data_IF_467000083468
#
_entry.id   IF_467000083468
#
_cell.length_a   1.000
_cell.length_b   1.000
_cell.length_c   1.000
_cell.angle_alpha   90.00
_cell.angle_beta   90.00
_cell.angle_gamma   90.00
#
_symmetry.space_group_name_H-M   'P 1'
#
loop_
_entity.id
_entity.type
_entity.pdbx_description
1 polymer ?
#
# COMPACT_ATOMS: atom_id res chain seq x y z
N UNK A 1 -5.07 -6.04 19.83
CA UNK A 1 -4.15 -5.87 18.45
C UNK A 1 -5.41 -6.57 17.48
N UNK A 2 -5.54 -7.90 17.75
CA UNK A 2 -7.44 -8.42 17.16
C UNK A 2 -8.64 -7.27 16.75
N UNK A 3 -8.79 -7.42 18.37
CA UNK A 3 -9.79 -6.44 18.90
C UNK A 3 -9.66 -4.79 17.99
N UNK A 4 -8.79 -4.12 17.63
CA UNK A 4 -8.25 -3.35 17.09
C UNK A 4 -8.72 -3.00 15.26
N UNK A 5 -8.17 -4.24 15.00
CA UNK A 5 -8.49 -4.33 13.72
C UNK A 5 -9.88 -4.84 12.85
N UNK A 6 -10.91 -5.97 14.32
CA UNK A 6 -12.15 -5.44 14.04
C UNK A 6 -12.67 -4.33 14.16
N UNK A 7 -12.37 -3.51 14.69
CA UNK A 7 -13.77 -2.36 14.87
C UNK A 7 -13.12 -1.62 14.61
N UNK A 8 -12.16 -1.60 13.53
CA UNK A 8 -11.35 -0.23 11.90
C UNK A 8 -12.48 -1.36 11.53
N UNK A 9 -12.43 -2.66 10.35
CA UNK A 9 -13.25 -3.36 9.55
C UNK A 9 -14.75 -2.35 9.52
N UNK A 10 -15.31 -2.68 10.86
CA UNK A 10 -16.90 -2.27 11.28
C UNK A 10 -16.90 -0.96 10.79
N UNK A 11 -16.16 -0.07 11.39
CA UNK A 11 -16.21 1.61 10.75
C UNK A 11 -16.01 1.77 9.44
N UNK A 12 -15.13 0.79 8.64
CA UNK A 12 -14.85 1.16 7.12
C UNK A 12 -15.92 0.31 6.38
N UNK A 13 -16.84 -0.63 7.10
CA UNK A 13 -18.17 -1.16 6.35
C UNK A 13 -19.60 -0.14 6.06
N UNK A 14 -19.10 0.43 7.50
CA UNK A 14 -20.20 1.25 7.58
C UNK A 14 -20.00 2.83 7.11
N UNK A 15 -18.65 3.58 6.50
CA UNK A 15 -18.10 4.32 6.14
C UNK A 15 -18.59 4.11 4.40
N UNK A 16 -18.37 2.68 3.99
CA UNK A 16 -18.54 2.32 2.32
C UNK A 16 -20.37 2.39 2.11
N UNK A 17 -20.84 1.90 3.46
CA UNK A 17 -22.84 2.20 3.00
C UNK A 17 -22.80 3.61 2.59
N UNK A 18 -22.51 4.17 4.03
CA UNK A 18 -22.57 5.98 3.21
C UNK A 18 -22.45 6.10 2.09
N UNK A 19 -21.08 6.43 1.75
CA UNK A 19 -20.08 6.66 0.80
C UNK A 19 -19.97 5.92 -0.29
N UNK A 20 -20.27 4.77 -0.54
CA UNK A 20 -20.51 3.99 -1.37
C UNK A 20 -18.91 3.18 -1.96
N UNK A 21 -18.66 2.40 -2.54
CA UNK A 21 -17.59 1.19 -2.51
C UNK A 21 -16.22 1.98 -3.69
N UNK A 22 -16.91 3.04 -4.30
CA UNK A 22 -16.31 3.82 -4.92
C UNK A 22 -15.14 5.34 -4.55
N UNK A 23 -15.33 5.20 -3.18
CA UNK A 23 -14.10 6.34 -2.47
C UNK A 23 -13.03 5.91 -2.52
N UNK A 24 -11.94 6.37 -2.72
CA UNK A 24 -10.57 5.59 -2.80
C UNK A 24 -9.93 6.05 -1.67
N UNK A 25 -10.58 7.14 -0.96
CA UNK A 25 -9.59 7.34 0.63
C UNK A 25 -10.20 6.02 1.33
N UNK A 26 -11.54 5.68 1.28
CA UNK A 26 -12.01 4.86 2.13
C UNK A 26 -11.88 2.90 1.70
N UNK A 27 -11.28 2.77 0.42
CA UNK A 27 -10.66 1.79 -0.24
C UNK A 27 -9.46 1.60 0.10
N UNK A 28 -8.48 2.85 0.00
CA UNK A 28 -7.07 2.63 0.59
C UNK A 28 -7.09 2.45 2.20
N UNK A 29 -7.94 3.14 2.92
CA UNK A 29 -7.78 2.80 4.28
C UNK A 29 -8.09 1.54 4.58
N UNK A 30 -9.29 0.57 4.06
CA UNK A 30 -9.31 -0.87 4.23
C UNK A 30 -8.06 -1.52 3.83
N UNK A 31 -7.47 -1.64 2.52
CA UNK A 31 -6.28 -1.89 2.14
C UNK A 31 -5.13 -1.35 3.34
N UNK A 32 -4.89 -0.86 3.54
CA UNK A 32 -3.98 -0.69 4.30
C UNK A 32 -4.17 -1.19 6.05
N UNK A 33 -5.37 -0.84 6.64
CA UNK A 33 -5.81 -2.42 7.64
C UNK A 33 -5.91 -3.78 7.05
N UNK A 34 -6.34 -4.46 5.96
CA UNK A 34 -6.21 -5.29 5.40
C UNK A 34 -4.74 -6.01 5.45
N UNK A 35 -3.83 -5.32 5.04
CA UNK A 35 -2.31 -5.51 4.50
C UNK A 35 -2.13 -5.64 6.12
N UNK A 36 -2.00 -5.07 7.14
CA UNK A 36 -1.59 -4.68 8.61
C UNK A 36 -1.71 -5.90 9.68
N UNK A 37 -3.33 -6.02 9.10
CA UNK A 37 -3.95 -7.04 10.33
C UNK A 37 -3.58 -8.63 9.68
N UNK A 38 -2.79 -8.91 8.51
CA UNK A 38 -2.42 -9.79 7.71
C UNK A 38 -0.91 -10.10 7.84
N UNK A 39 0.02 -9.03 8.18
CA UNK A 39 1.26 -8.69 8.13
C UNK A 39 1.98 -9.76 9.33
N UNK A 40 1.39 -9.88 10.14
CA UNK A 40 1.89 -9.98 11.18
C UNK A 40 1.79 -11.79 11.89
N UNK A 41 0.60 -12.23 10.78
CA UNK A 41 0.59 -13.59 10.81
C UNK A 41 1.84 -14.32 10.21
N UNK A 42 1.70 -16.05 10.51
CA UNK A 42 2.53 -16.39 9.81
C UNK A 42 2.31 -16.68 8.40
N UNK A 43 3.72 -16.94 7.68
CA UNK A 43 3.37 -16.76 6.10
C UNK A 43 2.74 -18.19 5.90
N UNK A 44 1.59 -17.78 4.67
CA UNK A 44 0.90 -19.18 4.20
C UNK A 44 0.47 -18.67 2.90
N UNK A 45 0.03 -19.17 1.89
CA UNK A 45 -0.57 -19.10 0.58
C UNK A 45 -1.68 -17.90 0.92
N UNK A 46 -2.50 -18.25 2.02
CA UNK A 46 -3.98 -17.33 2.56
C UNK A 46 -3.55 -15.60 2.68
N UNK A 47 -2.17 -15.71 3.32
CA UNK A 47 -2.02 -14.48 4.01
C UNK A 47 -1.26 -13.72 2.83
N UNK A 48 -0.77 -14.27 1.92
CA UNK A 48 0.48 -13.96 1.03
C UNK A 48 -0.89 -13.69 -0.53
N UNK A 49 -1.58 -13.93 -0.27
CA UNK A 49 -2.94 -14.15 -1.02
C UNK A 49 -3.85 -12.06 -1.18
N UNK A 50 -3.79 -12.58 0.90
CA UNK A 50 -4.30 -11.49 1.17
C UNK A 50 -3.91 -10.21 0.92
N UNK A 51 -2.34 -9.88 1.14
CA UNK A 51 -1.32 -9.15 1.32
C UNK A 51 -1.13 -8.31 -0.67
N UNK A 52 -1.41 -9.75 -1.39
CA UNK A 52 -1.47 -9.29 -2.73
C UNK A 52 -2.25 -8.47 -3.14
N UNK A 53 -4.00 -8.88 -3.08
CA UNK A 53 -5.24 -8.41 -2.85
C UNK A 53 -5.02 -6.62 -2.48
N UNK A 54 -4.55 -6.65 -1.04
CA UNK A 54 -4.24 -5.79 -0.56
C UNK A 54 -3.79 -4.50 -1.65
N UNK A 55 -1.99 -4.91 -1.77
CA UNK A 55 -1.59 -3.99 -2.78
C UNK A 55 -2.37 -3.64 -4.01
N UNK A 56 -2.81 -4.74 -4.90
CA UNK A 56 -3.72 -4.22 -5.92
C UNK A 56 -4.83 -2.93 -5.77
N UNK A 57 -5.46 -3.39 -4.74
CA UNK A 57 -6.20 -1.95 -4.13
C UNK A 57 -5.59 -0.80 -3.83
N UNK A 58 -4.51 -0.73 -3.56
CA UNK A 58 -3.52 0.25 -2.88
C UNK A 58 -3.18 0.65 -4.70
N UNK A 59 -2.62 -0.16 -5.33
CA UNK A 59 -2.45 0.42 -6.83
C UNK A 59 -3.67 1.46 -7.48
N UNK A 60 -4.94 0.36 -7.59
CA UNK A 60 -6.26 1.16 -8.34
C UNK A 60 -6.39 2.79 -7.66
N UNK A 61 -5.93 2.36 -6.55
CA UNK A 61 -6.36 4.37 -5.19
C UNK A 61 -5.61 5.20 -5.88
N UNK A 62 -4.29 4.76 -6.50
CA UNK A 62 -3.11 5.49 -7.19
C UNK A 62 -4.21 6.24 -8.34
N UNK A 63 -4.50 5.31 -9.32
CA UNK A 63 -5.07 5.74 -10.29
C UNK A 63 -6.28 6.32 -10.55
N UNK A 64 -7.04 6.19 -9.39
CA UNK A 64 -8.68 7.11 -9.85
C UNK A 64 -8.48 8.20 -8.68
N UNK A 65 -7.48 8.18 -8.06
CA UNK A 65 -7.54 9.57 -6.87
C UNK A 65 -6.70 10.85 -7.69
N UNK A 66 -7.02 11.97 -7.17
CA UNK A 66 -6.32 12.80 -7.20
C UNK A 66 -5.27 13.40 -6.63
N UNK A 67 -5.44 12.66 -5.24
CA UNK A 67 -4.07 12.77 -3.90
C UNK A 67 -2.80 11.56 -4.65
N UNK A 68 -2.64 11.93 -5.71
CA UNK A 68 -1.78 11.37 -6.40
C UNK A 68 -0.24 11.10 -4.91
N UNK A 69 0.65 12.00 -4.39
CA UNK A 69 1.63 11.87 -3.17
C UNK A 69 0.60 11.10 -2.35
N UNK A 70 -0.18 11.16 -2.01
CA UNK A 70 -0.45 10.30 -0.64
C UNK A 70 -0.19 8.73 -1.49
N UNK A 71 -1.09 8.20 -2.03
CA UNK A 71 -1.15 6.97 -2.61
C UNK A 71 0.06 6.34 -2.73
N UNK A 72 1.17 7.34 -3.54
CA UNK A 72 2.31 6.64 -3.77
C UNK A 72 3.52 6.11 -2.74
N UNK A 73 3.04 7.46 -1.63
CA UNK A 73 3.79 7.14 0.14
C UNK A 73 3.51 6.00 0.65
N UNK A 74 1.77 5.91 0.53
CA UNK A 74 1.37 4.64 1.16
C UNK A 74 1.99 3.32 0.58
N UNK A 75 1.45 3.05 -1.07
CA UNK A 75 1.73 1.74 -1.74
C UNK A 75 3.69 1.59 -2.21
N UNK A 76 4.43 3.02 -2.10
CA UNK A 76 5.75 2.17 -1.42
C UNK A 76 6.07 1.92 -0.12
N UNK A 77 5.62 2.65 1.08
CA UNK A 77 5.76 1.70 2.38
C UNK A 77 4.93 0.31 2.29
N UNK A 78 4.28 0.31 2.08
CA UNK A 78 3.71 -1.67 1.95
C UNK A 78 4.27 -2.19 0.97
N UNK A 79 4.55 -1.80 -0.06
CA UNK A 79 6.06 -2.73 -1.17
C UNK A 79 7.14 -2.95 -0.42
N UNK A 80 7.69 -2.00 0.57
CA UNK A 80 8.58 -2.52 1.02
C UNK A 80 8.67 -3.45 2.15
N UNK A 81 7.65 -3.28 3.11
CA UNK A 81 7.01 -4.92 3.78
C UNK A 81 6.48 -5.55 3.07
N UNK A 82 5.90 -5.78 2.10
CA UNK A 82 5.74 -7.21 1.58
C UNK A 82 6.64 -7.60 1.01
N UNK A 83 8.18 -7.07 0.56
CA UNK A 83 9.13 -7.65 0.52
C UNK A 83 9.76 -8.35 1.55
N UNK A 84 9.82 -7.53 2.44
CA UNK A 84 10.78 -7.84 3.64
C UNK A 84 9.97 -9.34 4.38
N UNK A 85 8.82 -9.46 4.13
CA UNK A 85 8.06 -10.19 4.50
C UNK A 85 8.19 -11.75 3.46
N UNK A 86 8.25 -11.73 2.39
CA UNK A 86 8.11 -12.26 1.36
C UNK A 86 9.13 -12.51 0.47
N UNK A 87 11.00 -12.48 0.46
CA UNK A 87 11.44 -12.01 -0.02
C UNK A 87 11.70 -12.23 -1.44
N UNK A 88 11.24 -13.73 -1.84
CA UNK A 88 11.62 -14.60 -2.66
C UNK A 88 10.39 -14.83 -3.51
N UNK A 89 9.23 -13.86 -3.41
CA UNK A 89 8.33 -13.96 -4.51
C UNK A 89 8.53 -12.71 -5.18
N UNK A 90 8.11 -13.38 -6.97
CA UNK A 90 8.88 -12.41 -8.22
C UNK A 90 7.25 -11.66 -8.11
N UNK A 91 6.81 -11.11 -7.60
CA UNK A 91 5.77 -9.95 -7.59
C UNK A 91 5.88 -8.84 -6.90
N UNK A 92 7.17 -9.01 -6.24
CA UNK A 92 7.72 -8.33 -4.94
C UNK A 92 8.63 -6.93 -5.54
N UNK A 93 9.08 -7.56 -7.07
CA UNK A 93 9.92 -6.33 -7.72
C UNK A 93 9.03 -5.23 -8.50
N UNK A 94 8.17 -5.89 -8.91
CA UNK A 94 7.16 -5.17 -10.10
C UNK A 94 6.54 -4.10 -8.62
N UNK A 95 6.05 -4.56 -7.66
CA UNK A 95 5.86 -3.40 -6.64
C UNK A 95 6.70 -2.50 -6.34
N UNK A 96 7.57 -2.82 -6.04
CA UNK A 96 8.96 -1.94 -5.86
C UNK A 96 9.48 -0.94 -6.79
N UNK A 97 9.46 -1.68 -8.19
CA UNK A 97 9.64 -1.20 -9.95
C UNK A 97 8.40 -0.05 -9.87
N UNK A 98 7.24 -0.32 -9.57
CA UNK A 98 5.90 0.75 -9.89
C UNK A 98 5.95 1.88 -8.54
N UNK A 99 6.23 1.66 -7.45
CA UNK A 99 6.25 2.50 -6.63
C UNK A 99 7.98 3.26 -6.93
N UNK A 100 8.47 3.02 -7.21
CA UNK A 100 10.09 4.04 -8.04
C UNK A 100 9.51 4.70 -9.04
N UNK A 101 8.69 4.21 -10.08
CA UNK A 101 7.96 4.96 -11.06
C UNK A 101 6.68 6.40 -10.65
N UNK A 102 6.31 5.97 -9.75
CA UNK A 102 5.21 6.69 -8.91
C UNK A 102 5.99 7.67 -8.41
N UNK A 103 6.61 7.45 -7.64
CA UNK A 103 7.75 8.55 -6.74
C UNK A 103 7.86 9.41 -7.72
N UNK A 104 8.95 9.22 -8.57
CA UNK A 104 9.65 9.55 -9.24
C UNK A 104 8.89 10.90 -10.14
N UNK A 105 7.60 10.43 -10.80
CA UNK A 105 6.66 10.86 -11.12
C UNK A 105 5.81 12.19 -10.18
N UNK A 106 5.72 12.02 -8.67
CA UNK A 106 5.33 12.98 -8.05
C UNK A 106 6.53 14.44 -7.80
N UNK A 107 8.16 13.23 -7.78
CA UNK A 107 9.21 14.51 -7.13
C UNK A 107 8.96 15.46 -8.10
N UNK A 108 8.82 15.04 -9.35
CA UNK A 108 8.86 16.32 -10.89
C UNK A 108 8.44 17.61 -10.29
N UNK A 109 7.15 17.31 -9.46
CA UNK A 109 6.00 18.64 -8.93
C UNK A 109 6.89 18.96 -7.12
N UNK A 110 7.39 17.98 -6.65
CA UNK A 110 7.90 18.42 -5.54
C UNK A 110 9.45 17.79 -5.28
N UNK A 111 10.56 18.59 -6.00
CA UNK A 111 11.78 17.59 -6.05
C UNK A 111 12.67 17.94 -4.44
N UNK A 112 11.98 18.58 -3.49
CA UNK A 112 12.45 18.54 -2.22
C UNK A 112 11.86 17.92 -1.67
N UNK A 113 10.90 17.53 -1.51
CA UNK A 113 9.83 16.27 -0.80
C UNK A 113 10.80 15.14 -0.05
N UNK A 114 11.33 15.65 1.34
CA UNK A 114 12.51 14.72 2.26
C UNK A 114 12.17 13.37 2.06
N UNK A 115 10.57 13.41 2.73
CA UNK A 115 9.94 11.70 2.60
C UNK A 115 9.88 11.51 1.63
N UNK A 116 9.57 11.70 0.05
CA UNK A 116 9.41 11.25 -0.90
C UNK A 116 11.15 10.72 -1.31
N UNK A 117 11.92 11.53 -1.44
CA UNK A 117 12.95 11.24 -1.07
C UNK A 117 13.62 10.21 -0.61
N UNK A 118 13.47 10.15 0.84
CA UNK A 118 13.99 9.09 1.83
C UNK A 118 13.24 7.58 1.04
N UNK A 119 11.80 7.68 0.69
CA UNK A 119 11.48 6.49 0.31
C UNK A 119 12.09 6.23 -0.72
N UNK A 120 12.57 7.06 -1.70
CA UNK A 120 12.93 6.76 -3.23
C UNK A 120 14.24 5.71 -2.74
N UNK A 121 15.12 6.35 -1.65
CA UNK A 121 16.37 5.67 -1.23
C UNK A 121 16.23 4.41 -1.41
N UNK A 122 15.09 4.13 -0.25
CA UNK A 122 15.19 2.83 0.38
C UNK A 122 14.18 1.71 -0.44
N UNK A 123 13.42 2.17 -1.53
CA UNK A 123 13.64 1.56 -3.00
C UNK A 123 14.27 0.82 -3.77
N UNK A 124 15.27 2.00 -3.74
CA UNK A 124 16.73 1.78 -4.42
C UNK A 124 17.14 0.64 -4.00
N UNK A 125 17.57 0.96 -2.58
CA UNK A 125 18.17 0.11 -1.91
C UNK A 125 17.57 -1.38 -2.15
N UNK A 126 16.35 -1.77 -2.02
CA UNK A 126 15.68 -2.81 -2.05
C UNK A 126 15.61 -3.45 -3.56
N UNK A 127 15.71 -2.92 -4.38
CA UNK A 127 15.52 -3.47 -5.87
C UNK A 127 17.51 -4.03 -6.36
N UNK A 128 18.42 -3.75 -4.81
CA UNK A 128 19.48 -4.44 -5.55
C UNK A 128 19.60 -6.05 -5.06
#
# INVERSE_FOLDING_TARGET
HKKKYELAFIWIDEAKSITGNNNPTIRNTYAVILFNANYDKPNSPEVLSTLEESMEILQRCYNDDYRKIYHARIFAEQSIKFKSKYPDVSRKRGYLELSMKWLESELKNRPNDRWMNNLKRSIQRNLR
#
